data_IF_223843682051
#
_entry.id   IF_223843682051
#
_cell.length_a   1.000
_cell.length_b   1.000
_cell.length_c   1.000
_cell.angle_alpha   90.00
_cell.angle_beta   90.00
_cell.angle_gamma   90.00
#
_symmetry.space_group_name_H-M   'P 1'
#
loop_
_entity.id
_entity.type
_entity.pdbx_description
1 polymer ?
#
# COMPACT_ATOMS: atom_id res chain seq x y z
N UNK A 1 -61.53 -16.54 -19.98
CA UNK A 1 -60.10 -15.87 -18.69
C UNK A 1 -59.49 -16.97 -17.84
N UNK A 2 -58.65 -16.61 -18.52
CA UNK A 2 -57.52 -17.22 -17.51
C UNK A 2 -56.65 -18.53 -18.25
N UNK A 3 -56.08 -17.83 -19.05
CA UNK A 3 -54.75 -18.83 -19.57
C UNK A 3 -53.54 -17.81 -19.86
N UNK A 4 -53.10 -17.23 -19.07
CA UNK A 4 -51.64 -16.41 -19.09
C UNK A 4 -51.30 -15.85 -18.16
N UNK A 5 -51.28 -17.08 -16.39
CA UNK A 5 -50.91 -16.79 -15.65
C UNK A 5 -49.84 -18.23 -15.01
N UNK A 6 -49.50 -18.27 -15.77
CA UNK A 6 -48.26 -19.19 -15.26
C UNK A 6 -46.40 -19.04 -15.75
N UNK A 7 -46.63 -18.22 -16.92
CA UNK A 7 -44.99 -17.65 -17.42
C UNK A 7 -44.25 -16.63 -16.74
N UNK A 8 -44.85 -16.01 -15.65
CA UNK A 8 -43.74 -15.25 -15.35
C UNK A 8 -43.66 -15.49 -13.94
N UNK A 9 -42.74 -16.64 -13.47
CA UNK A 9 -41.93 -16.62 -12.74
C UNK A 9 -40.68 -17.13 -12.97
N UNK A 10 -40.23 -16.17 -13.84
CA UNK A 10 -38.19 -16.38 -13.66
C UNK A 10 -37.91 -15.38 -12.55
N UNK A 11 -38.12 -16.26 -11.57
CA UNK A 11 -36.69 -15.72 -10.31
C UNK A 11 -35.84 -14.61 -10.93
N UNK A 12 -36.35 -13.85 -9.87
CA UNK A 12 -35.50 -12.55 -10.00
C UNK A 12 -34.32 -13.42 -8.77
N UNK A 13 -33.12 -13.90 -9.28
CA UNK A 13 -31.84 -13.88 -8.45
C UNK A 13 -31.38 -13.05 -8.04
N UNK A 14 -31.33 -13.01 -6.75
CA UNK A 14 -30.86 -11.85 -5.97
C UNK A 14 -29.53 -12.10 -6.53
N UNK A 15 -29.06 -11.07 -7.48
CA UNK A 15 -27.64 -10.97 -7.84
C UNK A 15 -27.35 -10.39 -6.16
N UNK A 16 -26.61 -11.63 -6.15
CA UNK A 16 -25.40 -11.22 -4.94
C UNK A 16 -24.62 -10.12 -5.31
N UNK A 17 -24.10 -9.32 -4.96
CA UNK A 17 -23.24 -7.98 -5.62
C UNK A 17 -22.16 -9.34 -4.43
N UNK A 18 -21.12 -9.77 -4.99
CA UNK A 18 -19.96 -9.61 -4.27
C UNK A 18 -20.00 -8.31 -4.54
N UNK A 19 -19.80 -7.40 -3.27
CA UNK A 19 -18.95 -6.15 -2.77
C UNK A 19 -17.76 -6.89 -2.62
N UNK A 20 -16.94 -6.56 -3.87
CA UNK A 20 -15.18 -6.56 -4.17
C UNK A 20 -15.49 -5.16 -2.71
N UNK A 21 -15.43 -5.58 -2.06
CA UNK A 21 -14.93 -4.97 -0.45
C UNK A 21 -13.56 -3.99 -1.04
N UNK A 22 -13.77 -3.20 -2.18
CA UNK A 22 -12.61 -2.28 -2.58
C UNK A 22 -12.53 -1.81 -1.14
N UNK A 23 -10.72 -2.26 -1.24
CA UNK A 23 -9.71 -1.69 0.33
C UNK A 23 -10.16 0.03 0.22
N UNK A 24 -10.31 0.16 1.53
CA UNK A 24 -10.34 1.47 1.96
C UNK A 24 -9.50 2.32 1.64
N UNK A 25 -8.84 3.03 0.11
CA UNK A 25 -7.51 3.35 0.41
C UNK A 25 -7.13 4.93 0.95
N UNK A 26 -6.51 4.84 1.73
CA UNK A 26 -6.32 6.36 2.34
C UNK A 26 -5.72 7.49 1.48
N UNK A 27 -6.46 8.69 1.93
CA UNK A 27 -5.59 9.69 1.02
C UNK A 27 -4.17 9.40 0.85
N UNK A 28 -3.51 9.30 -0.46
CA UNK A 28 -2.24 9.82 -1.09
C UNK A 28 -1.58 8.30 -1.04
N UNK A 29 -2.18 6.96 -0.74
CA UNK A 29 -2.23 5.58 -0.87
C UNK A 29 -2.71 5.76 -2.41
N UNK A 30 -2.62 4.28 -2.98
CA UNK A 30 -3.19 4.09 -4.39
C UNK A 30 -3.16 2.63 -4.37
N UNK A 31 -4.23 1.85 -5.29
CA UNK A 31 -4.21 0.24 -5.19
C UNK A 31 -3.06 -0.08 -5.60
N UNK A 32 -2.75 -1.07 -5.28
CA UNK A 32 -1.63 -1.99 -5.65
C UNK A 32 -2.05 -3.23 -5.92
N UNK A 33 -1.91 -3.60 -7.64
CA UNK A 33 -2.31 -5.09 -7.79
C UNK A 33 -1.28 -6.22 -7.28
N UNK A 34 -1.40 -7.57 -7.43
CA UNK A 34 -0.73 -8.81 -6.75
C UNK A 34 0.45 -8.64 -8.00
N UNK A 35 0.61 -7.99 -8.73
CA UNK A 35 1.89 -8.13 -10.03
C UNK A 35 3.11 -7.48 -8.80
N UNK A 36 2.82 -6.72 -8.08
CA UNK A 36 3.56 -5.70 -7.62
C UNK A 36 4.11 -6.47 -6.35
N UNK A 37 3.22 -7.43 -5.22
CA UNK A 37 3.50 -8.37 -4.26
C UNK A 37 4.89 -9.14 -5.30
N UNK A 38 4.37 -10.17 -5.93
CA UNK A 38 4.65 -10.91 -6.68
C UNK A 38 6.58 -10.26 -7.09
N UNK A 39 6.45 -8.98 -7.77
CA UNK A 39 7.90 -8.78 -8.08
C UNK A 39 8.92 -8.15 -6.78
N UNK A 40 7.94 -7.67 -5.57
CA UNK A 40 8.84 -7.31 -4.79
C UNK A 40 9.61 -8.46 -4.22
N UNK A 41 8.72 -9.66 -4.12
CA UNK A 41 10.05 -11.20 -3.82
C UNK A 41 11.02 -11.40 -4.71
N UNK A 42 10.78 -11.05 -5.86
CA UNK A 42 11.81 -11.24 -6.27
C UNK A 42 12.81 -10.06 -7.12
N UNK A 43 12.65 -8.93 -6.46
CA UNK A 43 13.83 -7.80 -6.54
C UNK A 43 14.22 -7.58 -5.14
N UNK A 44 15.75 -7.41 -4.84
CA UNK A 44 15.51 -6.03 -3.38
C UNK A 44 15.27 -4.83 -3.44
N UNK A 45 14.08 -4.58 -3.73
CA UNK A 45 13.28 -3.45 -4.12
C UNK A 45 13.05 -2.58 -3.48
N UNK A 46 13.42 -0.91 -3.30
CA UNK A 46 12.58 -0.19 -2.66
C UNK A 46 11.58 -0.33 -1.80
N UNK A 47 10.54 -0.97 -2.70
CA UNK A 47 9.16 -1.63 -2.05
C UNK A 47 9.39 -2.59 -0.92
N UNK A 48 10.52 -3.40 -1.34
CA UNK A 48 10.63 -4.67 -0.57
C UNK A 48 11.62 -4.09 1.14
N UNK A 49 12.48 -2.73 1.03
CA UNK A 49 12.90 -2.08 1.60
C UNK A 49 12.30 -1.39 2.69
N UNK A 50 11.26 -0.87 1.67
CA UNK A 50 9.60 0.08 2.53
C UNK A 50 9.51 -0.87 3.28
N UNK A 51 8.79 -2.31 2.71
CA UNK A 51 7.96 -2.75 3.25
C UNK A 51 8.45 -3.77 4.71
N UNK A 52 10.10 -3.98 4.98
CA UNK A 52 10.84 -3.79 6.15
C UNK A 52 10.45 -3.26 7.02
N UNK A 53 10.52 -1.83 6.71
CA UNK A 53 10.54 -0.87 7.01
C UNK A 53 8.92 -0.63 7.92
N UNK A 54 7.96 -0.71 7.17
CA UNK A 54 6.39 -0.79 7.50
C UNK A 54 6.02 -1.97 8.66
N UNK A 55 6.55 -2.84 8.44
CA UNK A 55 6.73 -4.22 9.11
C UNK A 55 7.22 -4.19 10.79
N UNK A 56 8.54 -2.74 10.77
CA UNK A 56 9.13 -2.32 11.85
C UNK A 56 8.06 -1.58 12.42
N UNK A 57 7.46 -0.49 11.58
CA UNK A 57 6.90 0.47 12.34
C UNK A 57 4.98 0.28 12.65
N UNK A 58 4.40 -0.80 12.07
CA UNK A 58 3.37 -1.55 12.35
C UNK A 58 3.52 -3.11 13.33
N UNK A 59 4.75 -3.30 13.56
CA UNK A 59 4.81 -4.64 14.18
C UNK A 59 3.95 -4.47 15.67
N UNK A 60 2.80 -3.65 16.05
CA UNK A 60 2.30 -3.83 16.78
C UNK A 60 0.67 -4.48 15.95
N UNK A 61 0.85 -4.33 14.74
CA UNK A 61 -0.41 -4.69 14.12
C UNK A 61 -0.38 -6.39 13.48
N UNK A 62 0.93 -6.77 14.04
CA UNK A 62 1.72 -8.21 13.95
C UNK A 62 2.51 -7.95 12.40
N UNK A 63 2.95 -9.45 12.87
CA UNK A 63 3.76 -9.32 11.55
C UNK A 63 3.71 -10.46 10.32
N UNK A 64 2.63 -11.15 10.76
CA UNK A 64 1.95 -12.00 9.25
C UNK A 64 1.65 -11.53 8.24
N UNK A 65 1.38 -12.37 7.30
CA UNK A 65 1.09 -11.65 5.78
C UNK A 65 2.59 -11.06 4.94
N UNK A 66 2.22 -10.58 3.79
CA UNK A 66 3.79 -10.07 3.31
C UNK A 66 3.08 -8.58 3.05
N UNK A 67 4.47 -7.91 3.40
CA UNK A 67 4.35 -6.23 3.57
C UNK A 67 5.13 -5.84 2.60
N UNK A 68 4.68 -4.64 2.07
CA UNK A 68 5.44 -3.90 0.74
C UNK A 68 5.21 -2.50 0.82
N UNK A 69 5.84 -1.39 0.60
CA UNK A 69 5.96 0.15 0.91
C UNK A 69 5.95 0.30 -0.43
N UNK A 70 5.02 1.40 -0.58
CA UNK A 70 5.08 2.28 -2.07
C UNK A 70 4.93 3.56 -1.67
N UNK A 71 5.60 4.46 -2.22
CA UNK A 71 5.71 6.27 -2.13
C UNK A 71 5.44 6.98 -2.31
N UNK A 72 3.66 6.22 -3.24
CA UNK A 72 2.91 6.84 -3.77
C UNK A 72 2.98 7.45 -5.40
N UNK A 73 2.08 8.56 -5.81
CA UNK A 73 2.15 9.57 -6.58
C UNK A 73 3.26 10.78 -6.39
N UNK A 74 3.51 10.67 -4.96
CA UNK A 74 4.44 12.15 -4.69
C UNK A 74 5.23 11.58 -4.01
N UNK A 75 6.69 12.00 -4.28
CA UNK A 75 7.78 11.81 -3.80
C UNK A 75 8.62 13.05 -2.58
N UNK A 76 7.13 14.00 -3.09
CA UNK A 76 7.95 15.37 -1.80
C UNK A 76 7.29 15.38 -1.03
N UNK A 77 6.04 14.69 -0.87
CA UNK A 77 5.49 14.61 0.40
C UNK A 77 6.06 13.36 1.69
N UNK A 78 7.33 12.95 1.14
CA UNK A 78 7.99 11.74 2.17
C UNK A 78 7.09 10.90 3.15
N UNK A 79 5.80 10.49 2.41
CA UNK A 79 5.12 9.62 2.92
C UNK A 79 5.08 8.59 2.09
N UNK A 80 5.29 7.39 3.22
CA UNK A 80 5.19 6.08 2.72
C UNK A 80 3.73 5.08 3.02
N UNK A 81 3.06 4.33 1.58
CA UNK A 81 1.93 3.44 2.07
C UNK A 81 2.19 2.42 2.69
N UNK A 82 2.05 2.01 3.72
CA UNK A 82 2.62 0.56 4.05
C UNK A 82 0.92 -0.38 3.50
N UNK A 83 1.61 -1.12 2.52
CA UNK A 83 0.60 -1.94 2.38
C UNK A 83 0.85 -3.75 2.81
N UNK A 84 -0.20 -3.92 3.64
CA UNK A 84 -0.30 -5.36 4.12
C UNK A 84 -0.87 -6.56 3.44
N UNK A 85 -0.11 -7.38 2.87
CA UNK A 85 -1.58 -8.64 2.25
C UNK A 85 -1.55 -9.88 3.53
N UNK A 86 -2.90 -10.09 3.63
CA UNK A 86 -2.79 -10.99 4.87
C UNK A 86 -2.97 -12.93 3.49
N UNK A 87 -2.64 -14.01 4.00
CA UNK A 87 -2.90 -14.87 3.67
C UNK A 87 -4.57 -15.41 3.17
N UNK A 88 -5.43 -14.89 3.39
CA UNK A 88 -7.14 -14.63 2.99
C UNK A 88 -6.92 -13.56 1.91
N UNK A 89 -6.13 -13.05 1.36
CA UNK A 89 -5.69 -12.42 0.06
C UNK A 89 -6.69 -10.89 0.45
N UNK A 90 -6.46 -10.39 1.73
CA UNK A 90 -7.29 -9.03 2.43
C UNK A 90 -5.97 -8.20 2.42
N UNK A 91 -5.80 -7.26 1.77
CA UNK A 91 -5.13 -6.09 1.74
C UNK A 91 -5.23 -4.79 2.93
N UNK A 92 -4.99 -4.59 3.46
CA UNK A 92 -4.95 -3.28 4.21
C UNK A 92 -3.67 -2.21 3.98
N UNK A 93 -3.96 -0.89 4.48
CA UNK A 93 -3.62 0.41 3.42
C UNK A 93 -3.23 1.05 4.92
N UNK A 94 -1.68 1.51 5.02
CA UNK A 94 -1.31 2.19 6.23
C UNK A 94 -0.51 3.62 6.02
N UNK A 95 -0.81 4.45 5.64
CA UNK A 95 -0.17 5.71 5.54
C UNK A 95 0.93 6.16 6.96
N UNK A 96 2.40 6.16 6.41
CA UNK A 96 3.33 6.55 7.48
C UNK A 96 4.44 7.61 7.01
N UNK A 97 4.97 7.97 7.78
CA UNK A 97 6.24 9.25 7.38
C UNK A 97 7.47 8.17 6.84
N UNK A 98 7.95 8.61 5.85
CA UNK A 98 9.29 8.25 4.96
C UNK A 98 10.23 7.63 5.97
N UNK A 99 11.13 6.90 5.74
CA UNK A 99 12.30 6.62 6.62
C UNK A 99 13.14 7.63 5.97
N UNK A 100 14.13 8.41 7.04
CA UNK A 100 14.84 9.50 7.34
C UNK A 100 16.03 9.61 6.07
N UNK A 101 16.22 8.20 5.28
CA UNK A 101 17.56 8.20 3.98
C UNK A 101 16.17 8.26 3.01
N UNK A 102 15.27 7.92 2.80
CA UNK A 102 14.92 8.13 1.64
C UNK A 102 15.28 9.31 0.67
N UNK A 103 15.53 9.02 0.08
CA UNK A 103 16.00 9.95 -1.76
C UNK A 103 14.62 10.74 -1.88
N UNK A 104 14.46 12.15 -1.90
CA UNK A 104 13.30 12.61 -2.58
C UNK A 104 13.17 13.50 -2.72
N UNK A 105 14.61 14.05 -3.69
CA UNK A 105 14.98 14.24 -4.98
C UNK A 105 16.82 14.55 -5.13
N UNK A 106 17.39 15.58 -6.34
CA UNK A 106 18.65 15.42 -6.56
C UNK A 106 19.18 16.14 -5.21
N UNK A 107 20.01 15.73 -3.96
CA UNK A 107 21.03 15.97 -2.87
C UNK A 107 19.47 15.98 -1.77
N UNK A 108 18.55 15.26 -2.10
CA UNK A 108 17.41 15.81 -1.44
C UNK A 108 17.28 14.55 -0.40
N UNK A 109 16.81 14.50 0.93
CA UNK A 109 16.12 13.13 1.73
C UNK A 109 14.93 13.53 2.32
N UNK A 110 14.06 12.58 2.37
CA UNK A 110 13.03 12.72 3.79
C UNK A 110 14.14 13.12 4.96
N UNK A 111 13.34 14.03 5.77
CA UNK A 111 14.03 14.27 7.08
C UNK A 111 12.47 14.95 8.18
N UNK A 112 12.05 13.95 8.94
CA UNK A 112 11.13 14.55 9.68
C UNK A 112 9.60 14.21 8.87
N UNK A 113 9.54 13.76 7.48
CA UNK A 113 8.43 14.00 6.52
C UNK A 113 8.33 14.62 6.01
N UNK A 114 9.49 15.60 5.78
CA UNK A 114 9.73 16.42 4.79
C UNK A 114 11.04 16.65 3.59
N UNK A 115 11.01 16.80 2.43
CA UNK A 115 11.85 16.43 1.41
C UNK A 115 13.02 17.57 1.57
N UNK A 116 14.28 17.36 2.63
CA UNK A 116 15.14 18.05 3.15
C UNK A 116 16.53 17.85 2.22
N UNK A 117 17.48 19.04 1.99
CA UNK A 117 18.64 19.05 1.66
C UNK A 117 19.51 17.77 2.44
N UNK A 118 19.87 16.76 1.94
CA UNK A 118 20.61 15.67 2.55
C UNK A 118 21.55 16.59 3.38
N UNK A 119 22.19 15.70 5.04
CA UNK A 119 23.11 16.35 5.75
C UNK A 119 24.19 16.07 4.96
N UNK A 120 25.10 17.43 4.23
CA UNK A 120 26.44 17.22 3.80
C UNK A 120 27.05 16.11 5.02
N UNK A 121 27.21 15.30 4.55
CA UNK A 121 28.51 14.71 5.22
C UNK A 121 29.65 15.48 6.25
N UNK A 122 29.38 15.96 7.35
CA UNK A 122 30.22 17.00 7.63
C UNK A 122 31.79 16.66 7.96
N UNK A 123 32.53 16.97 7.31
CA UNK A 123 34.14 16.60 7.09
C UNK A 123 34.36 16.53 9.01
N UNK A 124 33.75 15.22 9.74
CA UNK A 124 34.59 15.05 10.76
C UNK A 124 36.16 14.00 10.56
N UNK A 125 36.83 14.98 10.04
CA UNK A 125 37.69 15.60 11.19
C UNK A 125 39.04 14.06 11.78
N UNK A 126 40.00 14.05 10.67
CA UNK A 126 41.27 13.36 11.46
C UNK A 126 42.55 13.91 10.94
#
# INVERSE_FOLDING_TARGET
>A
MIVTEVFLLFVAVPLACVAEETPQVPEGCRLVGDSLFNNALCHDSLRSALGDYCRRIYANKGNGGQWIGDIGQRTDDCKVCCIRKFENGTETYDPTTAPNTLPCGKNKTCQEGRCRRKPSASRTGV
#
